data_IF_984216898373
#
_entry.id   IF_984216898373
#
_cell.length_a   1.000
_cell.length_b   1.000
_cell.length_c   1.000
_cell.angle_alpha   90.00
_cell.angle_beta   90.00
_cell.angle_gamma   90.00
#
_symmetry.space_group_name_H-M   'P 1'
#
loop_
_entity.id
_entity.type
_entity.pdbx_description
1 polymer ?
#
# COMPACT_ATOMS: atom_id res chain seq x y z
N UNK A 1 -15.30 44.48 -12.80
CA UNK A 1 -14.55 44.48 -11.64
C UNK A 1 -13.66 43.53 -12.08
N UNK A 2 -11.93 44.21 -12.14
CA UNK A 2 -10.42 43.74 -12.19
C UNK A 2 -10.57 42.32 -10.68
N UNK A 3 -10.60 41.04 -11.79
CA UNK A 3 -10.31 39.75 -10.79
C UNK A 3 -8.98 40.00 -10.02
N UNK A 4 -8.90 40.21 -8.79
CA UNK A 4 -7.74 40.73 -7.92
C UNK A 4 -7.39 39.45 -7.18
N UNK A 5 -7.88 38.35 -8.02
CA UNK A 5 -7.21 37.11 -7.65
C UNK A 5 -5.26 36.99 -7.79
N UNK A 6 -4.56 37.00 -6.43
CA UNK A 6 -3.17 37.24 -6.74
C UNK A 6 -3.20 35.99 -7.76
N UNK A 7 -2.42 36.44 -8.76
CA UNK A 7 -1.91 35.61 -9.92
C UNK A 7 -0.47 34.96 -9.58
N UNK A 8 -1.20 33.69 -8.28
CA UNK A 8 0.04 32.94 -7.70
C UNK A 8 0.22 31.41 -8.18
N UNK A 9 1.08 31.52 -8.87
CA UNK A 9 1.15 30.31 -9.77
C UNK A 9 1.92 29.47 -9.19
N UNK A 10 2.44 29.34 -7.89
CA UNK A 10 3.03 28.10 -7.36
C UNK A 10 2.33 27.98 -5.98
N UNK A 11 2.02 26.57 -5.48
CA UNK A 11 1.64 25.87 -3.88
C UNK A 11 2.39 26.52 -3.09
N UNK A 12 3.35 26.46 -3.33
CA UNK A 12 4.56 27.31 -2.27
C UNK A 12 4.05 28.56 -2.03
N UNK A 13 4.01 29.51 -2.05
CA UNK A 13 3.34 31.04 -2.32
C UNK A 13 2.15 31.22 -1.63
N UNK A 14 0.95 30.12 -1.77
CA UNK A 14 -0.18 30.01 -0.92
C UNK A 14 0.65 29.62 0.47
N UNK A 15 1.63 28.56 0.81
CA UNK A 15 1.82 27.75 1.95
C UNK A 15 2.41 28.95 2.56
N UNK A 16 3.31 30.02 2.36
CA UNK A 16 3.87 31.22 3.12
C UNK A 16 3.35 32.20 2.88
N UNK A 17 1.72 32.39 2.74
CA UNK A 17 1.18 33.39 3.09
C UNK A 17 0.12 32.77 3.67
N UNK A 18 -0.27 32.14 4.51
CA UNK A 18 -0.96 31.43 5.37
C UNK A 18 -0.14 31.45 6.82
N UNK A 19 -1.71 32.27 7.60
CA UNK A 19 -0.75 32.26 9.05
C UNK A 19 -0.46 30.72 9.66
N UNK A 20 0.17 30.70 10.36
CA UNK A 20 0.79 29.41 11.71
C UNK A 20 -0.42 28.90 12.30
N UNK A 21 -1.18 29.63 12.80
CA UNK A 21 -2.23 29.52 13.50
C UNK A 21 -3.55 29.64 12.67
N UNK A 22 -3.55 29.13 11.24
CA UNK A 22 -4.32 29.15 10.47
C UNK A 22 -5.79 28.02 10.51
N UNK A 23 -6.95 28.73 11.00
CA UNK A 23 -8.24 27.81 11.50
C UNK A 23 -8.10 26.69 9.68
N UNK A 24 -9.25 25.53 10.22
CA UNK A 24 -9.35 24.60 9.16
C UNK A 24 -10.18 25.55 8.09
N UNK A 25 -11.28 26.53 8.44
CA UNK A 25 -11.93 27.42 7.46
C UNK A 25 -10.48 27.86 6.23
N UNK A 26 -9.69 28.47 6.88
CA UNK A 26 -8.32 29.06 6.29
C UNK A 26 -7.89 28.36 5.57
N UNK A 27 -7.32 27.16 5.83
CA UNK A 27 -7.03 25.92 5.21
C UNK A 27 -7.38 25.95 4.09
N UNK A 28 -8.89 25.40 4.76
CA UNK A 28 -9.73 25.08 3.06
C UNK A 28 -9.56 25.77 2.47
N UNK A 29 -10.00 27.17 2.32
CA UNK A 29 -10.16 28.40 1.36
C UNK A 29 -8.96 28.36 0.27
N UNK A 30 -7.84 29.00 1.40
CA UNK A 30 -6.20 29.40 0.88
C UNK A 30 -5.73 28.63 0.69
N UNK A 31 -5.36 27.04 1.16
CA UNK A 31 -4.40 26.49 0.45
C UNK A 31 -5.18 24.67 -0.08
N UNK A 32 -6.18 24.11 0.06
CA UNK A 32 -6.31 22.89 -0.30
C UNK A 32 -7.15 22.64 -1.40
N UNK A 33 -7.97 23.78 -2.03
CA UNK A 33 -8.70 23.98 -2.94
C UNK A 33 -7.36 23.66 -4.25
N UNK A 34 -6.11 24.69 -4.05
CA UNK A 34 -5.36 24.87 -4.84
C UNK A 34 -4.13 23.45 -5.18
N UNK A 35 -4.26 22.87 -3.77
CA UNK A 35 -3.61 21.61 -3.54
C UNK A 35 -4.32 20.52 -4.35
N UNK A 36 -5.74 20.07 -4.48
CA UNK A 36 -6.31 19.62 -5.26
C UNK A 36 -5.90 19.78 -6.91
N UNK A 37 -5.79 21.06 -6.98
CA UNK A 37 -5.70 21.54 -8.36
C UNK A 37 -4.31 20.86 -9.37
N UNK A 38 -3.49 21.22 -8.07
CA UNK A 38 -1.92 20.36 -8.11
C UNK A 38 -2.57 19.45 -8.13
N UNK A 39 -3.05 18.22 -7.63
CA UNK A 39 -3.28 16.67 -7.84
C UNK A 39 -3.76 16.72 -9.10
N UNK A 40 -4.54 17.19 -9.77
CA UNK A 40 -5.01 17.14 -11.60
C UNK A 40 -6.06 17.14 -11.43
N UNK A 41 -7.45 17.54 -10.54
CA UNK A 41 -8.72 17.72 -10.47
C UNK A 41 -9.32 18.87 -10.51
N UNK A 42 -10.22 18.98 -11.65
CA UNK A 42 -11.01 20.16 -11.96
C UNK A 42 -11.77 20.74 -10.95
N UNK A 43 -12.82 21.67 -10.99
CA UNK A 43 -13.87 22.43 -10.14
C UNK A 43 -15.05 21.29 -10.21
N UNK A 44 -14.93 20.57 -11.36
CA UNK A 44 -16.36 19.74 -12.04
C UNK A 44 -16.23 18.53 -11.19
N UNK A 45 -14.54 17.78 -10.79
CA UNK A 45 -14.46 16.96 -10.13
C UNK A 45 -14.17 16.87 -8.46
N UNK A 46 -15.05 17.61 -8.11
CA UNK A 46 -14.19 18.17 -6.39
C UNK A 46 -16.26 18.32 -5.91
N UNK A 47 -16.26 17.45 -4.69
CA UNK A 47 -17.38 17.63 -3.55
C UNK A 47 -16.83 17.72 -1.97
N UNK A 48 -16.79 19.44 -1.62
CA UNK A 48 -17.04 20.17 -0.45
C UNK A 48 -17.80 19.02 0.09
N UNK A 49 -17.22 19.23 1.79
CA UNK A 49 -17.97 18.41 2.79
C UNK A 49 -19.06 17.32 2.51
N UNK A 50 -18.45 16.39 2.14
CA UNK A 50 -19.12 14.87 1.02
C UNK A 50 -19.29 14.32 1.96
N UNK A 51 -20.80 13.22 2.41
CA UNK A 51 -21.38 12.34 3.30
C UNK A 51 -20.37 11.16 3.11
N UNK A 52 -19.82 9.98 3.88
CA UNK A 52 -19.40 9.37 2.97
C UNK A 52 -20.54 8.29 3.44
N UNK A 53 -21.38 8.42 4.00
CA UNK A 53 -22.68 7.10 4.72
C UNK A 53 -22.05 6.36 5.48
N UNK A 54 -21.98 7.15 6.54
CA UNK A 54 -22.07 6.39 7.92
C UNK A 54 -20.48 6.41 8.35
N UNK A 55 -19.61 7.05 7.34
CA UNK A 55 -18.06 7.62 8.14
C UNK A 55 -18.20 8.88 8.30
N UNK A 56 -18.99 9.60 8.50
CA UNK A 56 -18.94 10.90 8.96
C UNK A 56 -18.61 11.72 7.64
N UNK A 57 -18.51 13.18 7.60
CA UNK A 57 -18.06 13.66 6.33
C UNK A 57 -16.94 14.25 6.61
N UNK A 58 -16.54 14.47 5.34
CA UNK A 58 -14.99 14.34 4.81
C UNK A 58 -14.92 15.84 4.29
N UNK A 59 -13.93 16.78 4.54
CA UNK A 59 -14.05 17.97 4.06
C UNK A 59 -13.81 18.12 2.44
N UNK A 60 -13.32 17.14 1.60
CA UNK A 60 -13.46 17.09 0.07
C UNK A 60 -12.87 16.14 -0.32
N UNK A 61 -14.60 15.58 -1.55
CA UNK A 61 -14.03 13.84 -1.95
C UNK A 61 -14.12 14.24 -3.19
N UNK A 62 -13.27 13.84 -4.22
CA UNK A 62 -12.55 14.05 -5.60
C UNK A 62 -12.56 13.07 -6.28
N UNK A 63 -13.18 13.08 -7.74
CA UNK A 63 -12.94 11.98 -8.79
C UNK A 63 -12.83 12.41 -10.31
N UNK A 64 -11.97 12.01 -10.89
CA UNK A 64 -12.09 12.33 -12.44
C UNK A 64 -13.50 11.82 -12.86
N UNK A 65 -13.92 12.98 -13.77
CA UNK A 65 -14.86 13.18 -14.55
C UNK A 65 -14.54 11.32 -16.07
N UNK A 66 -15.73 11.14 -15.97
CA UNK A 66 -15.82 9.75 -17.44
C UNK A 66 -16.85 11.04 -18.44
N UNK A 67 -16.74 10.48 -19.36
CA UNK A 67 -17.21 11.40 -20.77
C UNK A 67 -18.72 11.93 -20.62
N UNK A 68 -19.71 11.26 -19.60
CA UNK A 68 -21.24 11.34 -19.75
C UNK A 68 -21.29 11.76 -18.32
N UNK A 69 -20.26 11.07 -17.45
CA UNK A 69 -20.21 11.28 -15.84
C UNK A 69 -19.73 12.17 -15.22
N UNK A 70 -20.56 13.49 -14.77
CA UNK A 70 -19.27 13.73 -14.21
C UNK A 70 -19.47 14.25 -13.35
N UNK A 71 -18.58 14.09 -11.94
CA UNK A 71 -18.61 13.68 -10.25
C UNK A 71 -19.25 14.81 -9.72
N UNK A 72 -19.18 16.33 -10.28
CA UNK A 72 -20.18 17.52 -9.23
C UNK A 72 -21.47 16.95 -9.34
N UNK A 73 -21.97 16.31 -10.20
CA UNK A 73 -23.04 16.13 -10.69
C UNK A 73 -24.15 14.64 -9.61
N UNK A 74 -22.85 13.80 -10.13
CA UNK A 74 -23.36 12.38 -9.95
C UNK A 74 -23.58 12.08 -8.32
N UNK A 75 -22.50 12.67 -7.82
CA UNK A 75 -21.48 12.85 -6.21
C UNK A 75 -21.76 11.32 -5.62
N UNK A 76 -21.05 10.29 -6.68
CA UNK A 76 -21.14 9.21 -6.47
C UNK A 76 -19.32 8.33 -6.73
N UNK A 77 -19.14 7.31 -6.08
CA UNK A 77 -17.76 6.61 -6.22
C UNK A 77 -16.46 7.41 -6.31
N UNK A 78 -16.58 8.09 -4.85
CA UNK A 78 -15.44 8.72 -4.64
C UNK A 78 -14.41 7.93 -5.28
N UNK A 79 -13.08 8.78 -5.29
CA UNK A 79 -11.80 8.64 -5.65
C UNK A 79 -10.49 8.48 -4.82
N UNK A 80 -10.47 9.96 -4.02
CA UNK A 80 -9.60 10.58 -3.37
C UNK A 80 -10.93 11.09 -2.19
N UNK A 81 -10.69 10.99 -1.04
CA UNK A 81 -10.75 11.73 -0.16
C UNK A 81 -9.92 12.41 0.68
N UNK A 82 -10.07 14.02 1.54
CA UNK A 82 -9.24 14.65 2.06
C UNK A 82 -9.74 14.70 2.75
N UNK A 83 -9.34 14.61 3.94
CA UNK A 83 -9.62 15.06 5.71
C UNK A 83 -9.06 16.46 5.90
N UNK A 84 -8.76 17.61 6.41
CA UNK A 84 -7.98 18.97 6.38
C UNK A 84 -8.37 19.04 8.23
N UNK A 85 -7.13 19.98 8.78
CA UNK A 85 -7.12 20.52 9.74
C UNK A 85 -6.26 21.99 9.83
N UNK A 86 -6.70 22.51 11.24
CA UNK A 86 -6.07 23.73 11.34
C UNK A 86 -4.90 23.75 11.39
N UNK A 87 -3.83 24.77 11.22
CA UNK A 87 -2.67 24.68 11.09
C UNK A 87 -2.06 24.26 12.74
N UNK A 88 -2.50 24.76 13.61
CA UNK A 88 -2.68 24.81 15.06
C UNK A 88 -3.04 23.16 15.73
N UNK A 89 -3.45 22.50 14.56
CA UNK A 89 -3.70 21.15 15.22
C UNK A 89 -1.86 20.17 15.16
N UNK A 90 -1.33 19.37 15.63
CA UNK A 90 -0.11 18.73 15.74
C UNK A 90 -0.85 17.53 14.83
N UNK A 91 -0.25 17.78 13.66
CA UNK A 91 0.23 16.42 12.76
C UNK A 91 0.84 15.69 12.71
N UNK A 92 1.92 15.96 13.44
CA UNK A 92 3.09 15.27 13.46
C UNK A 92 3.37 14.07 14.09
N UNK A 93 3.86 12.86 13.13
CA UNK A 93 3.47 11.27 13.16
C UNK A 93 3.33 10.99 14.77
N UNK A 94 2.41 10.43 15.12
CA UNK A 94 2.23 9.21 16.87
C UNK A 94 1.76 10.46 17.40
N UNK A 95 1.40 11.63 17.17
CA UNK A 95 0.83 12.49 17.88
C UNK A 95 -0.61 11.81 17.99
N UNK A 96 -0.97 12.52 19.72
CA UNK A 96 -2.69 12.22 19.51
C UNK A 96 -3.59 13.03 18.54
N UNK A 97 -3.46 14.09 18.23
CA UNK A 97 -4.50 14.29 16.85
C UNK A 97 -3.59 13.48 15.61
N UNK A 98 -3.18 13.38 15.54
CA UNK A 98 -2.71 12.41 14.25
C UNK A 98 -2.91 11.59 14.29
N UNK A 99 -3.43 10.18 15.06
CA UNK A 99 -3.91 9.24 15.58
C UNK A 99 -5.36 9.54 15.70
N UNK A 100 -5.87 10.62 15.72
CA UNK A 100 -7.69 10.99 15.47
C UNK A 100 -7.74 11.35 14.45
N UNK A 101 -7.19 11.81 13.70
CA UNK A 101 -7.36 12.39 12.21
C UNK A 101 -7.09 10.97 11.60
N UNK A 102 -6.16 10.10 11.23
CA UNK A 102 -6.39 9.04 10.67
C UNK A 102 -7.64 7.88 11.31
N UNK A 103 -7.83 7.97 12.16
CA UNK A 103 -8.73 7.44 12.46
C UNK A 103 -9.86 7.81 11.83
N UNK A 104 -10.37 8.95 11.66
CA UNK A 104 -11.14 9.81 10.92
C UNK A 104 -11.58 9.45 9.14
N UNK A 105 -10.12 9.39 8.57
CA UNK A 105 -10.07 9.03 7.65
C UNK A 105 -10.70 7.85 7.35
N UNK A 106 -9.45 7.06 7.78
CA UNK A 106 -9.97 5.70 8.25
C UNK A 106 -11.80 5.13 8.48
N UNK A 107 -12.14 5.78 9.10
CA UNK A 107 -14.19 5.50 9.29
C UNK A 107 -14.73 6.43 7.44
N UNK A 108 -14.47 7.02 7.18
CA UNK A 108 -14.81 8.16 6.25
C UNK A 108 -14.26 7.20 4.87
N UNK A 109 -13.50 6.91 4.79
CA UNK A 109 -12.74 5.59 3.37
C UNK A 109 -13.65 4.23 3.44
N UNK A 110 -13.89 3.94 4.64
CA UNK A 110 -14.57 2.98 4.72
C UNK A 110 -16.51 2.85 4.98
N UNK A 111 -16.61 4.50 4.54
CA UNK A 111 -18.23 4.69 4.37
C UNK A 111 -18.64 4.01 2.87
N UNK A 112 -20.29 4.18 3.41
CA UNK A 112 -20.85 3.20 2.21
C UNK A 112 -20.75 3.89 0.93
N UNK A 113 -20.71 5.23 0.67
CA UNK A 113 -20.57 5.62 -0.43
C UNK A 113 -19.57 6.06 -0.69
N UNK A 114 -18.29 5.64 -0.44
CA UNK A 114 -17.21 5.32 -0.37
C UNK A 114 -16.30 3.70 -1.12
N UNK A 115 -17.32 2.95 -1.68
CA UNK A 115 -16.40 1.42 -1.80
C UNK A 115 -15.60 1.92 -3.31
N UNK A 116 -16.02 2.62 -3.83
CA UNK A 116 -14.88 3.05 -5.01
C UNK A 116 -13.70 3.71 -4.98
N UNK A 117 -13.20 4.93 -3.00
CA UNK A 117 -13.04 5.16 -2.38
C UNK A 117 -11.32 4.26 -2.44
N UNK A 118 -10.16 4.63 -3.36
CA UNK A 118 -8.95 4.47 -3.55
C UNK A 118 -7.65 5.22 -2.86
N UNK A 119 -8.24 6.43 -2.00
CA UNK A 119 -6.53 7.17 -1.63
C UNK A 119 -7.50 7.98 -0.93
N UNK A 120 -6.80 8.28 0.41
CA UNK A 120 -7.28 9.23 1.34
C UNK A 120 -6.20 10.29 1.52
N UNK A 121 -6.28 11.19 1.64
CA UNK A 121 -5.10 12.45 2.34
C UNK A 121 -5.65 13.07 3.55
N UNK A 122 -4.65 13.45 4.76
CA UNK A 122 -4.94 14.13 5.56
C UNK A 122 -3.79 15.56 5.36
N UNK A 123 -4.46 16.52 5.87
CA UNK A 123 -3.66 17.54 5.71
C UNK A 123 -4.13 18.92 6.53
N UNK A 124 -2.78 19.26 6.83
CA UNK A 124 -3.31 20.53 7.58
C UNK A 124 -2.15 22.24 7.36
N UNK A 125 -2.12 22.00 5.94
CA UNK A 125 -0.98 22.62 5.51
C UNK A 125 0.64 23.06 5.43
N UNK A 126 0.53 22.43 7.18
CA UNK A 126 1.95 21.94 7.52
C UNK A 126 2.21 20.81 7.79
N UNK A 127 1.67 19.40 7.80
CA UNK A 127 1.92 18.34 7.32
C UNK A 127 0.99 17.76 6.21
N UNK A 128 1.43 16.74 5.50
CA UNK A 128 0.72 15.68 4.63
C UNK A 128 0.94 14.03 4.77
N UNK A 129 -0.21 13.50 4.50
CA UNK A 129 0.06 12.26 4.33
C UNK A 129 -0.82 11.89 3.44
N UNK A 130 -0.41 10.85 2.32
CA UNK A 130 -0.99 10.14 1.70
C UNK A 130 -1.61 8.41 1.89
N UNK A 131 -2.93 7.70 1.92
CA UNK A 131 -3.10 6.46 2.41
C UNK A 131 -3.95 6.13 1.06
N UNK A 132 -3.69 4.73 0.69
CA UNK A 132 -4.23 3.96 -0.13
C UNK A 132 -5.34 2.92 0.37
N UNK A 133 -6.30 2.97 0.25
CA UNK A 133 -7.67 1.92 0.16
C UNK A 133 -7.48 0.83 -0.87
N UNK A 134 -7.79 -0.37 -0.42
CA UNK A 134 -7.94 -1.78 -0.59
C UNK A 134 -8.26 -2.85 -0.11
N UNK A 135 -9.98 -2.69 -0.97
CA UNK A 135 -11.07 -3.12 -0.27
C UNK A 135 -10.77 -3.01 1.05
N UNK A 136 -10.81 -3.56 2.42
CA UNK A 136 -11.54 -3.03 3.78
C UNK A 136 -10.04 -2.56 4.45
N UNK A 137 -8.76 -2.57 3.45
CA UNK A 137 -7.43 -2.18 4.16
C UNK A 137 -6.90 -1.09 3.76
N UNK A 138 -6.81 -0.07 5.23
CA UNK A 138 -6.11 1.25 4.92
C UNK A 138 -5.15 0.88 5.30
N UNK A 139 -3.58 1.63 4.70
CA UNK A 139 -2.86 1.74 4.92
C UNK A 139 -1.73 2.72 4.11
N UNK A 140 -0.91 3.69 5.26
CA UNK A 140 0.00 4.72 4.65
C UNK A 140 0.76 4.33 3.28
N UNK A 141 0.81 5.36 2.32
CA UNK A 141 1.34 5.47 1.13
C UNK A 141 2.44 6.08 1.15
N UNK A 142 2.66 7.17 2.11
CA UNK A 142 3.92 8.17 2.44
C UNK A 142 3.69 8.40 3.82
N UNK A 143 5.10 8.67 4.47
CA UNK A 143 5.54 8.94 5.60
C UNK A 143 4.68 10.23 5.75
N UNK A 144 4.16 10.25 7.04
CA UNK A 144 3.49 12.11 7.25
C UNK A 144 4.67 13.00 6.99
N UNK A 145 4.61 13.95 6.15
CA UNK A 145 5.90 14.68 5.56
C UNK A 145 5.27 16.06 6.35
N UNK A 146 6.33 16.99 6.91
CA UNK A 146 6.04 18.14 7.09
C UNK A 146 6.57 18.81 5.67
N UNK A 147 5.86 20.23 5.30
CA UNK A 147 5.54 21.18 3.83
C UNK A 147 6.08 22.23 4.30
N UNK A 148 7.27 22.19 3.89
CA UNK A 148 7.95 23.60 3.56
C UNK A 148 8.17 24.41 2.06
N UNK A 149 8.34 25.57 1.77
CA UNK A 149 8.42 25.35 0.93
C UNK A 149 9.59 25.22 -0.18
N UNK A 150 10.44 24.73 0.23
CA UNK A 150 11.32 24.17 -0.19
C UNK A 150 10.80 22.71 -0.53
N UNK A 151 9.77 22.03 -0.31
CA UNK A 151 9.86 20.65 -0.24
C UNK A 151 8.40 20.48 -0.60
N UNK A 152 7.43 21.45 -0.73
CA UNK A 152 6.20 20.99 -1.34
C UNK A 152 5.69 20.68 -2.76
N UNK A 153 6.66 21.68 -3.86
CA UNK A 153 5.89 20.93 -5.18
C UNK A 153 6.38 19.65 -5.23
N UNK A 154 8.02 19.39 -4.74
CA UNK A 154 8.02 17.94 -5.04
C UNK A 154 7.46 16.44 -3.95
N UNK A 155 6.86 17.10 -2.81
CA UNK A 155 6.01 16.16 -2.53
C UNK A 155 5.01 16.01 -2.89
N UNK A 156 4.01 16.87 -3.42
CA UNK A 156 2.63 16.93 -4.46
C UNK A 156 3.00 16.11 -5.08
N UNK A 157 3.97 16.51 -6.35
CA UNK A 157 4.46 15.35 -7.72
C UNK A 157 4.85 13.97 -7.14
N UNK A 158 5.20 14.13 -5.60
CA UNK A 158 5.33 11.96 -5.62
C UNK A 158 4.07 11.85 -5.68
N UNK A 159 3.37 12.69 -4.43
CA UNK A 159 1.58 11.88 -4.26
C UNK A 159 0.89 12.22 -5.45
N UNK A 160 1.22 12.52 -6.48
CA UNK A 160 0.21 13.25 -7.36
C UNK A 160 0.70 11.90 -8.35
N UNK A 161 1.68 10.99 -8.17
CA UNK A 161 2.95 10.27 -9.16
C UNK A 161 1.71 8.68 -8.80
N UNK A 162 2.00 8.74 -7.56
CA UNK A 162 1.17 7.75 -6.78
C UNK A 162 -0.60 7.08 -6.80
N UNK A 163 -1.01 8.68 -6.77
CA UNK A 163 -2.63 8.58 -7.28
C UNK A 163 -2.48 8.12 -8.49
N UNK A 164 -2.17 8.72 -9.65
CA UNK A 164 -1.92 8.31 -10.98
C UNK A 164 -1.67 7.01 -11.45
N UNK A 165 -0.30 6.53 -11.14
CA UNK A 165 -0.02 5.06 -11.08
C UNK A 165 -0.33 4.39 -9.94
N UNK A 166 -1.59 4.21 -9.58
CA UNK A 166 -2.61 3.41 -8.41
C UNK A 166 -2.29 1.68 -9.12
N UNK A 167 -1.09 1.23 -8.42
CA UNK A 167 -1.41 -0.40 -8.52
C UNK A 167 -2.49 -0.95 -8.71
N UNK A 168 -3.19 -2.08 -8.88
CA UNK A 168 -4.16 -2.68 -8.78
C UNK A 168 -4.14 -3.57 -8.00
N UNK A 169 -2.81 -4.51 -7.47
CA UNK A 169 -2.52 -5.30 -6.46
C UNK A 169 -2.53 -4.76 -4.90
N UNK A 170 -2.78 -5.44 -4.01
CA UNK A 170 -2.23 -5.55 -2.53
C UNK A 170 -1.60 -6.58 -2.38
N UNK A 171 0.04 -6.19 -2.45
CA UNK A 171 0.84 -7.00 -1.82
C UNK A 171 1.00 -7.38 -0.40
N UNK A 172 0.83 -8.30 0.07
CA UNK A 172 1.34 -8.74 1.44
C UNK A 172 1.91 -10.00 1.46
N UNK A 173 2.27 -9.77 2.48
CA UNK A 173 3.80 -10.78 3.20
C UNK A 173 2.73 -11.16 4.36
N UNK A 174 2.99 -12.52 4.57
CA UNK A 174 2.43 -13.64 5.64
C UNK A 174 4.03 -13.75 6.27
N UNK A 175 4.20 -13.36 7.51
CA UNK A 175 5.45 -13.66 7.97
C UNK A 175 4.94 -13.40 9.23
N UNK A 176 5.86 -14.63 9.94
CA UNK A 176 5.97 -14.51 11.88
C UNK A 176 7.08 -14.88 12.07
N UNK A 177 8.29 -14.57 13.14
CA UNK A 177 9.41 -15.26 13.33
C UNK A 177 9.17 -16.66 14.13
N UNK A 178 8.44 -17.03 13.90
CA UNK A 178 7.79 -18.73 14.58
C UNK A 178 6.95 -19.76 13.43
N UNK A 179 7.99 -20.58 13.59
CA UNK A 179 7.43 -22.06 12.61
C UNK A 179 6.76 -22.46 13.41
N UNK A 180 5.81 -23.20 12.31
CA UNK A 180 4.03 -23.75 12.68
C UNK A 180 2.64 -23.08 12.93
N UNK A 181 2.86 -21.43 12.88
CA UNK A 181 1.76 -20.88 13.22
C UNK A 181 0.92 -20.75 11.94
N UNK A 182 1.00 -21.60 11.04
CA UNK A 182 0.00 -21.72 9.77
C UNK A 182 0.37 -20.51 8.62
N UNK A 183 1.45 -19.86 8.33
CA UNK A 183 1.53 -18.81 7.69
C UNK A 183 1.31 -19.29 6.38
N UNK A 184 1.79 -20.61 5.16
CA UNK A 184 1.55 -21.46 4.58
C UNK A 184 0.40 -21.69 4.45
N UNK A 185 -0.23 -22.45 4.72
CA UNK A 185 -1.88 -22.86 5.19
C UNK A 185 -3.03 -21.55 4.86
N UNK A 186 -2.43 -20.09 5.53
CA UNK A 186 -3.26 -18.95 5.65
C UNK A 186 -3.17 -18.40 4.11
N UNK A 187 -1.37 -18.41 3.93
CA UNK A 187 -1.50 -17.87 2.09
C UNK A 187 -2.38 -18.56 0.88
N UNK A 188 -2.27 -19.61 0.94
CA UNK A 188 -2.76 -20.51 0.03
C UNK A 188 -4.27 -20.80 0.08
N UNK A 189 -4.82 -20.54 1.42
CA UNK A 189 -6.08 -20.33 1.66
C UNK A 189 -6.97 -19.13 1.21
N UNK A 190 -6.40 -18.27 1.42
CA UNK A 190 -6.23 -16.80 1.44
C UNK A 190 -6.07 -16.59 -0.88
N UNK A 191 -5.83 -17.00 -1.03
CA UNK A 191 -5.28 -17.00 -2.21
C UNK A 191 -6.80 -18.06 -2.81
N UNK A 192 -7.03 -18.94 -2.79
CA UNK A 192 -7.61 -19.46 -3.63
C UNK A 192 -8.98 -18.97 -3.34
N UNK A 193 -9.28 -18.57 -1.41
CA UNK A 193 -10.70 -17.66 -1.13
C UNK A 193 -11.26 -16.35 -2.35
N UNK A 194 -9.60 -15.84 -2.57
CA UNK A 194 -10.07 -14.62 -2.85
C UNK A 194 -9.86 -15.35 -5.03
N UNK A 195 -9.64 -16.04 -5.08
CA UNK A 195 -9.36 -16.98 -6.89
C UNK A 195 -11.24 -17.25 -6.77
N UNK A 196 -11.75 -17.89 -5.96
CA UNK A 196 -12.79 -18.14 -5.96
C UNK A 196 -13.96 -16.97 -6.06
N UNK A 197 -13.16 -15.87 -5.38
CA UNK A 197 -13.97 -14.41 -5.62
C UNK A 197 -13.91 -13.59 -7.10
N UNK A 198 -13.23 -14.50 -7.98
CA UNK A 198 -13.04 -13.75 -9.29
C UNK A 198 -11.36 -13.12 -9.01
N UNK A 199 -10.93 -12.83 -8.13
CA UNK A 199 -9.59 -11.87 -8.22
C UNK A 199 -8.63 -12.82 -8.96
N UNK A 200 -7.46 -11.77 -9.34
CA UNK A 200 -5.90 -12.25 -9.81
C UNK A 200 -5.47 -12.71 -8.99
N UNK A 201 -5.03 -13.78 -8.16
CA UNK A 201 -4.33 -14.16 -7.32
C UNK A 201 -2.60 -14.51 -7.63
N UNK A 202 -0.93 -14.08 -7.15
CA UNK A 202 -0.12 -14.42 -7.86
C UNK A 202 0.16 -14.86 -5.92
N UNK A 203 1.10 -15.85 -6.04
CA UNK A 203 1.63 -16.34 -4.81
C UNK A 203 2.96 -16.61 -5.12
N UNK A 204 3.87 -16.18 -4.35
CA UNK A 204 5.12 -16.34 -4.09
C UNK A 204 5.70 -16.60 -2.82
N UNK A 205 6.25 -18.14 -3.12
CA UNK A 205 7.01 -18.91 -1.72
C UNK A 205 8.30 -18.50 -1.91
N UNK A 206 8.73 -18.16 -0.66
CA UNK A 206 9.60 -17.40 -0.39
C UNK A 206 10.89 -18.31 1.07
N UNK A 207 9.76 -19.22 1.40
CA UNK A 207 10.77 -20.13 2.36
C UNK A 207 11.61 -21.43 1.97
N UNK A 208 12.44 -20.75 0.66
CA UNK A 208 13.51 -21.64 -0.04
C UNK A 208 13.90 -22.75 1.41
N UNK A 209 14.23 -22.69 2.48
CA UNK A 209 14.54 -24.10 3.26
C UNK A 209 13.47 -25.06 3.27
N UNK A 210 12.07 -24.96 3.75
CA UNK A 210 11.00 -25.66 3.51
C UNK A 210 10.33 -25.91 2.35
N UNK A 211 9.75 -25.06 1.55
CA UNK A 211 9.49 -25.07 0.33
C UNK A 211 7.95 -25.61 0.48
N UNK A 212 7.22 -25.56 1.89
CA UNK A 212 5.95 -26.26 2.34
C UNK A 212 4.79 -25.86 1.12
N UNK A 213 4.52 -24.77 0.91
CA UNK A 213 4.02 -24.00 -0.44
C UNK A 213 4.16 -24.54 -1.24
N UNK A 214 5.28 -25.10 -1.94
CA UNK A 214 5.35 -25.17 -3.37
C UNK A 214 5.32 -27.09 -3.35
N UNK A 215 6.12 -27.18 -2.46
CA UNK A 215 6.50 -29.04 -2.45
C UNK A 215 5.07 -29.87 -1.79
N UNK A 216 4.62 -29.37 -0.53
CA UNK A 216 3.73 -29.69 0.39
C UNK A 216 2.47 -29.84 -0.05
N UNK A 217 1.69 -28.53 0.05
CA UNK A 217 0.43 -28.09 -0.23
C UNK A 217 -0.20 -27.84 -1.90
N UNK A 218 0.99 -27.35 -2.74
CA UNK A 218 0.47 -27.17 -4.32
C UNK A 218 1.40 -28.50 -5.29
N UNK A 219 2.20 -29.46 -4.66
CA UNK A 219 2.51 -30.35 -5.38
C UNK A 219 3.14 -30.06 -6.60
N UNK A 220 3.84 -28.50 -6.79
CA UNK A 220 4.48 -28.29 -7.44
C UNK A 220 6.05 -28.45 -8.04
N UNK A 221 6.55 -29.51 -8.98
CA UNK A 221 8.04 -29.29 -9.37
C UNK A 221 8.58 -28.44 -10.10
N UNK A 222 9.26 -27.25 -9.18
CA UNK A 222 9.98 -26.60 -9.51
C UNK A 222 11.26 -26.20 -10.51
N UNK A 223 11.47 -25.69 -11.93
CA UNK A 223 12.49 -25.51 -12.15
C UNK A 223 13.80 -24.86 -11.52
N UNK A 224 15.26 -25.66 -11.48
CA UNK A 224 16.28 -25.60 -10.70
C UNK A 224 16.64 -24.38 -10.78
N UNK A 225 16.94 -23.52 -10.12
CA UNK A 225 17.72 -22.03 -10.04
C UNK A 225 17.03 -21.26 -11.35
N UNK A 226 15.71 -21.33 -11.46
CA UNK A 226 15.26 -20.57 -12.47
C UNK A 226 14.73 -18.53 -12.16
N UNK A 227 14.58 -19.32 -10.89
CA UNK A 227 13.60 -17.91 -9.75
C UNK A 227 14.96 -17.05 -9.46
N UNK A 228 16.43 -17.72 -9.12
CA UNK A 228 17.76 -17.04 -8.98
C UNK A 228 17.61 -16.11 -10.08
N UNK A 229 17.80 -16.83 -11.04
CA UNK A 229 18.00 -16.15 -12.86
C UNK A 229 17.12 -15.29 -12.81
N UNK A 230 15.54 -15.10 -12.52
CA UNK A 230 14.74 -13.80 -12.73
C UNK A 230 14.85 -12.73 -11.47
N UNK A 231 15.26 -12.80 -10.20
CA UNK A 231 15.61 -12.08 -9.57
C UNK A 231 17.06 -11.72 -9.84
N UNK A 232 18.30 -12.27 -9.81
CA UNK A 232 19.58 -11.66 -10.30
C UNK A 232 20.03 -10.58 -11.84
N UNK A 233 19.67 -11.62 -12.37
CA UNK A 233 19.84 -10.89 -13.96
C UNK A 233 18.40 -10.19 -14.43
N UNK A 234 19.18 -8.90 -14.73
CA UNK A 234 18.03 -7.96 -15.27
C UNK A 234 17.16 -8.76 -16.24
N UNK A 235 18.16 -9.37 -17.44
CA UNK A 235 17.10 -8.84 -18.68
C UNK A 235 16.29 -10.55 -18.47
N UNK A 236 15.98 -11.40 -17.56
CA UNK A 236 14.73 -11.86 -16.93
C UNK A 236 13.89 -11.44 -16.03
N UNK A 237 12.72 -11.38 -16.66
CA UNK A 237 11.50 -11.02 -16.23
C UNK A 237 11.22 -12.32 -15.22
N UNK A 238 10.47 -11.57 -13.78
CA UNK A 238 9.96 -12.40 -13.11
C UNK A 238 8.49 -13.11 -13.86
N UNK A 239 8.06 -12.65 -14.69
CA UNK A 239 6.29 -13.49 -15.26
C UNK A 239 7.45 -14.82 -15.85
N UNK A 240 8.54 -15.07 -16.49
CA UNK A 240 8.93 -16.22 -16.91
C UNK A 240 9.07 -17.64 -15.97
N UNK A 241 8.93 -17.00 -14.78
CA UNK A 241 8.73 -18.40 -13.54
C UNK A 241 7.64 -18.68 -12.87
N UNK A 242 6.26 -17.59 -13.38
CA UNK A 242 5.48 -17.41 -12.98
C UNK A 242 4.65 -18.91 -13.64
N UNK A 243 3.82 -19.67 -12.72
CA UNK A 243 3.18 -20.81 -13.30
C UNK A 243 1.52 -20.88 -13.20
N UNK A 244 0.29 -21.33 -13.60
CA UNK A 244 -0.63 -21.18 -13.28
C UNK A 244 -1.09 -22.88 -12.36
N UNK A 245 -1.37 -22.49 -10.90
CA UNK A 245 -1.82 -23.57 -9.85
C UNK A 245 -3.25 -23.97 -10.32
N UNK A 246 -3.64 -24.88 -10.91
CA UNK A 246 -5.39 -24.98 -10.73
C UNK A 246 -5.59 -26.35 -10.36
N UNK A 247 -6.59 -26.37 -9.28
CA UNK A 247 -7.16 -27.35 -8.48
C UNK A 247 -8.55 -27.62 -8.55
N UNK A 248 -8.99 -28.46 -9.08
CA UNK A 248 -10.22 -29.12 -9.80
C UNK A 248 -10.79 -30.06 -9.26
N UNK A 249 -12.18 -29.84 -8.71
CA UNK A 249 -12.71 -30.96 -8.09
C UNK A 249 -14.22 -31.28 -8.76
N UNK A 250 -15.06 -32.02 -8.40
CA UNK A 250 -15.87 -32.18 -9.09
C UNK A 250 -17.34 -31.14 -9.15
N UNK A 251 -17.42 -29.94 -8.24
CA UNK A 251 -18.49 -29.14 -7.87
C UNK A 251 -17.24 -27.55 -8.92
N UNK A 252 -16.20 -27.54 -8.44
CA UNK A 252 -15.12 -26.30 -8.45
C UNK A 252 -14.14 -26.44 -9.02
N UNK A 253 -13.64 -25.16 -10.57
CA UNK A 253 -12.30 -24.68 -10.31
C UNK A 253 -11.83 -23.89 -9.55
N UNK A 254 -10.61 -23.61 -8.95
CA UNK A 254 -9.52 -22.52 -8.22
C UNK A 254 -8.54 -22.42 -9.21
N UNK A 255 -8.15 -21.25 -9.66
CA UNK A 255 -7.05 -21.27 -10.23
C UNK A 255 -6.02 -20.11 -9.69
N UNK A 256 -5.21 -19.62 -9.46
CA UNK A 256 -3.78 -18.47 -9.61
C UNK A 256 -2.69 -18.65 -9.65
N UNK A 257 -2.08 -18.00 -10.03
CA UNK A 257 -0.79 -18.28 -10.47
C UNK A 257 0.53 -18.54 -9.14
N UNK A 258 1.54 -18.74 -9.50
CA UNK A 258 2.35 -19.54 -8.31
C UNK A 258 3.90 -19.14 -9.16
N UNK A 259 4.78 -18.30 -8.17
CA UNK A 259 6.26 -18.19 -7.99
C UNK A 259 6.39 -19.51 -7.01
N UNK A 260 6.88 -20.55 -7.99
CA UNK A 260 7.61 -21.79 -6.68
C UNK A 260 9.14 -21.28 -6.30
N UNK A 261 9.31 -22.01 -4.86
CA UNK A 261 10.41 -21.52 -4.28
C UNK A 261 11.51 -22.27 -5.01
N UNK A 262 13.05 -21.43 -5.14
CA UNK A 262 13.90 -22.74 -5.88
C UNK A 262 14.66 -23.55 -5.05
N UNK A 263 14.79 -24.24 -5.66
CA UNK A 263 15.62 -25.27 -4.61
C UNK A 263 17.22 -24.41 -4.44
N UNK A 264 17.46 -24.59 -5.77
CA UNK A 264 19.14 -23.64 -5.21
C UNK A 264 19.36 -22.65 -4.53
N UNK A 265 17.87 -21.83 -4.08
CA UNK A 265 18.56 -20.62 -3.11
C UNK A 265 18.47 -21.07 -1.89
N UNK A 266 18.00 -22.50 -1.77
CA UNK A 266 18.47 -23.28 -0.36
C UNK A 266 19.39 -23.23 -0.13
N UNK A 267 20.56 -23.70 -0.83
CA UNK A 267 22.14 -23.96 -0.82
C UNK A 267 22.65 -22.69 -0.42
N UNK A 268 21.85 -21.50 -0.68
CA UNK A 268 23.05 -20.13 -0.46
C UNK A 268 23.44 -19.53 0.54
N UNK A 269 24.56 -19.80 1.24
CA UNK A 269 24.51 -18.60 2.56
C UNK A 269 24.25 -17.13 2.86
N UNK A 270 23.84 -16.85 3.46
CA UNK A 270 23.50 -15.38 4.18
C UNK A 270 24.26 -13.98 2.54
N UNK A 271 25.37 -14.41 3.09
CA UNK A 271 26.81 -13.48 2.11
C UNK A 271 26.17 -13.82 1.01
N UNK A 272 26.05 -14.93 0.62
CA UNK A 272 26.01 -14.91 -1.04
C UNK A 272 24.61 -14.17 -1.74
N UNK A 273 23.35 -14.29 -0.87
CA UNK A 273 22.13 -13.47 -1.51
C UNK A 273 22.21 -12.20 -1.34
N UNK A 274 23.36 -11.12 -0.25
CA UNK A 274 23.63 -10.02 0.25
C UNK A 274 24.69 -9.21 -0.84
N UNK A 275 25.28 -10.45 -1.78
CA UNK A 275 26.42 -10.12 -3.15
C UNK A 275 25.53 -10.17 -3.99
N UNK A 276 24.21 -10.68 -4.91
CA UNK A 276 23.43 -10.96 -5.66
C UNK A 276 22.32 -9.78 -5.66
N UNK A 277 22.24 -9.48 -4.72
CA UNK A 277 20.76 -8.98 -4.64
C UNK A 277 20.67 -7.81 -3.46
N UNK A 278 20.55 -6.70 -3.84
CA UNK A 278 19.71 -5.56 -2.80
C UNK A 278 18.42 -5.57 -2.39
N UNK A 279 17.98 -5.22 -1.21
CA UNK A 279 16.65 -5.09 -0.42
C UNK A 279 15.58 -4.56 -1.15
N UNK A 280 15.66 -3.70 -2.04
CA UNK A 280 14.66 -3.73 -3.16
C UNK A 280 14.37 -4.56 -4.45
N UNK A 281 15.39 -5.70 -4.69
CA UNK A 281 15.05 -6.45 -6.04
C UNK A 281 13.68 -7.10 -5.67
N UNK A 282 13.26 -7.68 -4.88
CA UNK A 282 11.75 -8.29 -5.24
C UNK A 282 11.07 -7.39 -5.51
N UNK A 283 10.75 -6.09 -5.02
CA UNK A 283 9.95 -5.15 -5.56
C UNK A 283 9.94 -4.83 -6.62
N UNK A 284 10.61 -4.20 -6.95
CA UNK A 284 11.25 -3.96 -8.57
C UNK A 284 10.91 -4.51 -9.14
N UNK A 285 11.29 -5.95 -8.93
CA UNK A 285 10.75 -7.28 -9.92
C UNK A 285 8.92 -7.60 -9.89
N UNK A 286 8.59 -6.97 -8.92
CA UNK A 286 6.99 -7.56 -8.81
C UNK A 286 6.52 -6.22 -9.40
N UNK A 287 6.53 -5.13 -9.75
CA UNK A 287 6.23 -3.97 -10.31
C UNK A 287 5.30 -3.71 -11.72
N UNK A 288 5.62 -4.77 -12.65
CA UNK A 288 4.36 -5.01 -13.57
C UNK A 288 3.28 -5.81 -13.29
N UNK A 289 3.75 -7.37 -12.13
CA UNK A 289 2.52 -7.82 -11.74
C UNK A 289 1.53 -7.29 -10.93
N UNK A 290 1.84 -5.76 -9.97
CA UNK A 290 1.15 -5.05 -9.31
C UNK A 290 0.23 -4.42 -10.20
N UNK A 291 0.67 -3.97 -11.04
CA UNK A 291 -0.55 -3.72 -12.24
C UNK A 291 -1.60 -5.23 -12.89
N UNK A 292 -1.37 -6.43 -13.09
CA UNK A 292 -2.03 -7.27 -13.32
C UNK A 292 -2.67 -7.85 -12.59
N UNK A 293 -2.69 -8.03 -11.35
CA UNK A 293 -3.01 -8.83 -10.21
C UNK A 293 -3.69 -7.93 -9.56
N UNK A 294 -4.79 -8.75 -8.80
CA UNK A 294 -5.90 -7.98 -7.37
C UNK A 294 -4.63 -8.29 -5.94
N UNK A 295 -4.47 -9.52 -5.39
CA UNK A 295 -3.64 -9.57 -4.90
C UNK A 295 -2.12 -10.30 -5.18
N UNK A 296 -1.43 -10.03 -4.73
CA UNK A 296 0.00 -10.82 -4.45
C UNK A 296 0.47 -11.41 -2.73
N UNK A 297 0.58 -12.42 -2.84
CA UNK A 297 0.87 -12.72 -0.98
C UNK A 297 2.56 -13.44 -1.34
N UNK A 298 2.78 -13.40 -0.41
CA UNK A 298 4.17 -14.01 -0.09
C UNK A 298 4.27 -14.36 0.62
N UNK A 299 4.81 -15.93 0.81
CA UNK A 299 5.18 -16.75 2.05
C UNK A 299 6.41 -16.68 2.50
N UNK A 300 6.49 -16.16 3.60
CA UNK A 300 7.90 -15.77 4.14
C UNK A 300 8.36 -16.99 4.93
N UNK A 301 9.81 -17.22 5.28
CA UNK A 301 10.39 -18.31 6.24
C UNK A 301 10.20 -17.31 7.67
N UNK A 302 10.30 -18.49 8.75
CA UNK A 302 10.08 -18.00 10.04
C UNK A 302 11.54 -17.46 10.41
N UNK A 303 11.84 -16.55 9.99
CA UNK A 303 13.16 -16.21 10.35
C UNK A 303 13.53 -14.68 9.67
N UNK A 304 14.25 -14.00 10.61
CA UNK A 304 14.39 -12.42 9.77
C UNK A 304 15.94 -12.72 9.21
N UNK A 305 16.16 -13.49 7.81
CA UNK A 305 16.93 -13.47 7.18
C UNK A 305 16.91 -13.20 5.67
N UNK A 306 18.34 -12.40 4.84
CA UNK A 306 17.81 -12.00 3.49
C UNK A 306 16.35 -12.19 2.90
N UNK A 307 16.29 -13.46 2.73
CA UNK A 307 14.49 -13.52 1.89
C UNK A 307 13.40 -13.43 2.35
N UNK A 308 13.52 -13.28 3.81
CA UNK A 308 12.17 -12.79 4.34
C UNK A 308 12.53 -11.08 4.52
N UNK A 309 13.03 -10.59 4.45
CA UNK A 309 13.53 -9.00 4.84
C UNK A 309 13.20 -8.44 3.23
N UNK A 310 13.80 -9.11 1.88
CA UNK A 310 12.94 -9.07 0.37
C UNK A 310 11.74 -9.15 0.51
N UNK A 311 10.81 -9.99 1.06
CA UNK A 311 9.69 -10.11 0.82
C UNK A 311 8.80 -9.35 1.77
N UNK A 312 9.36 -8.90 3.10
CA UNK A 312 9.19 -7.75 3.80
C UNK A 312 9.39 -5.89 3.49
N UNK A 313 10.11 -6.13 2.25
CA UNK A 313 10.29 -4.77 1.72
C UNK A 313 9.59 -4.87 0.90
N UNK A 314 8.74 -5.48 -0.25
CA UNK A 314 8.12 -5.46 -0.99
C UNK A 314 6.83 -5.60 -1.28
N UNK A 315 6.49 -5.51 0.24
CA UNK A 315 4.78 -5.67 0.90
C UNK A 315 4.06 -4.25 1.03
N UNK A 316 3.17 -4.11 0.37
CA UNK A 316 2.54 -3.47 1.09
C UNK A 316 1.75 -3.31 2.25
N UNK A 317 1.25 -4.26 3.12
CA UNK A 317 1.24 -4.67 4.43
C UNK A 317 1.37 -6.40 4.53
N UNK A 318 2.02 -6.35 6.02
CA UNK A 318 2.53 -7.61 6.30
C UNK A 318 1.61 -8.03 6.97
N UNK A 319 0.73 -9.63 6.61
CA UNK A 319 0.09 -10.20 7.76
C UNK A 319 0.64 -11.28 8.71
N UNK A 320 0.60 -10.86 10.06
CA UNK A 320 1.27 -11.75 10.63
C UNK A 320 0.18 -12.67 11.97
N UNK A 321 -0.17 -13.94 11.48
CA UNK A 321 -0.80 -14.87 12.05
C UNK A 321 0.10 -15.19 13.12
N UNK A 322 -0.67 -15.39 14.50
CA UNK A 322 -0.38 -15.84 15.66
C UNK A 322 -1.68 -16.83 16.28
N UNK A 323 -1.02 -17.33 17.12
CA UNK A 323 -1.58 -18.29 17.66
C UNK A 323 -1.78 -17.62 18.92
N UNK A 324 -2.94 -18.21 20.28
CA UNK A 324 -3.33 -17.07 21.07
C UNK A 324 -3.22 -18.39 22.17
N UNK A 325 -2.43 -19.52 22.18
CA UNK A 325 -2.33 -20.42 22.94
C UNK A 325 -0.77 -20.69 23.75
N UNK A 326 -0.05 -19.64 22.65
CA UNK A 326 1.28 -19.69 23.22
C UNK A 326 1.76 -17.94 22.89
N UNK A 327 2.31 -17.91 24.09
CA UNK A 327 3.01 -16.81 24.63
C UNK A 327 4.07 -16.40 23.71
N UNK A 328 4.80 -17.32 23.70
CA UNK A 328 5.85 -17.20 22.59
C UNK A 328 5.76 -16.79 21.04
N UNK A 329 4.58 -17.04 20.65
CA UNK A 329 4.04 -16.80 19.74
C UNK A 329 3.28 -15.14 19.56
N UNK A 330 3.16 -14.60 20.58
CA UNK A 330 2.71 -12.85 20.69
C UNK A 330 3.72 -12.40 20.72
N UNK A 331 5.26 -13.24 21.40
CA UNK A 331 6.55 -12.21 21.34
C UNK A 331 6.99 -12.39 20.52
N UNK A 332 7.20 -12.90 19.20
CA UNK A 332 7.62 -12.95 18.07
C UNK A 332 7.23 -12.06 17.47
N UNK A 333 5.73 -11.61 17.52
CA UNK A 333 4.89 -11.09 16.78
C UNK A 333 5.43 -9.31 16.91
N UNK A 334 5.58 -9.27 17.93
CA UNK A 334 5.70 -7.72 18.70
C UNK A 334 7.33 -7.69 18.94
N UNK A 335 8.12 -8.03 18.79
CA UNK A 335 9.79 -8.54 18.35
C UNK A 335 9.31 -7.68 16.76
N UNK A 336 8.78 -8.19 15.79
CA UNK A 336 8.45 -8.19 13.98
C UNK A 336 8.10 -6.50 14.33
N UNK A 337 7.09 -6.11 14.94
CA UNK A 337 6.45 -4.87 14.75
C UNK A 337 7.09 -4.04 15.65
N UNK A 338 8.16 -4.22 16.43
CA UNK A 338 9.16 -3.13 16.97
C UNK A 338 9.89 -3.00 16.85
N UNK A 339 10.67 -4.04 16.24
CA UNK A 339 11.94 -4.13 15.01
C UNK A 339 12.14 -3.81 14.44
N UNK A 340 11.53 -5.43 13.49
CA UNK A 340 11.99 -5.66 12.41
C UNK A 340 11.16 -4.73 11.12
N UNK A 341 10.18 -4.23 11.23
CA UNK A 341 8.97 -3.60 10.17
C UNK A 341 9.58 -2.25 10.56
N UNK A 342 9.93 -1.46 11.73
CA UNK A 342 10.35 -0.31 11.77
C UNK A 342 11.95 -0.07 10.91
N UNK A 343 12.90 -1.01 10.87
CA UNK A 343 14.05 -1.14 10.24
C UNK A 343 13.73 -0.96 8.71
N UNK A 344 12.49 -1.90 8.01
CA UNK A 344 12.41 -2.18 6.76
C UNK A 344 11.47 -0.70 6.06
N UNK A 345 11.00 0.41 6.94
CA UNK A 345 10.13 1.88 6.79
C UNK A 345 11.25 2.31 6.53
N UNK A 346 12.33 2.71 7.55
CA UNK A 346 13.54 3.16 7.45
C UNK A 346 14.24 3.44 5.65
N UNK A 347 14.49 2.14 5.49
CA UNK A 347 14.90 1.64 4.07
C UNK A 347 14.51 1.51 3.10
N UNK A 348 12.94 2.08 3.40
CA UNK A 348 11.76 2.02 2.25
C UNK A 348 11.61 3.78 1.85
N UNK A 349 11.98 4.35 2.64
CA UNK A 349 11.70 5.86 2.80
C UNK A 349 10.26 6.41 2.35
N UNK A 350 9.33 5.13 2.28
CA UNK A 350 7.94 5.39 2.15
C UNK A 350 7.24 5.31 3.36
N UNK A 351 6.19 5.30 3.62
CA UNK A 351 5.28 4.71 4.86
C UNK A 351 4.54 3.43 4.84
N UNK A 352 5.55 2.42 4.09
CA UNK A 352 5.45 0.63 3.91
C UNK A 352 6.52 0.08 3.85
N UNK A 353 6.54 -1.01 4.09
CA UNK A 353 6.20 -1.20 5.37
C UNK A 353 6.73 -0.92 6.58
#
# INVERSE_FOLDING_TARGET
>A
MKDNTPRVTSLKSYLQHLPQDASEAIVSTNFARYLISYLGFSTTEIIPQYDTGGGGITDFATRRNLANDIFLQTKSNPFLLIELKGRDINLTENSPSYKATVNQLKRQLLGNNCQAAQWGIINNSSHIQLFRKHGKTIFPATTCIELTPENIDDTIALIKTKIDNTPKALTVTVYNNKGGIGKTTTTVNLAAFLALLGKKVLVLDFDFNQRDLTSSLLNIKPQDGLLEKALTDRNIDLKSVIIPYIFKNSKRQITFDVVPADPKMAEYPEFQYNSQMKIFTLHRKLDLARYEYDYIFIDAAPNWRFPSQLAVYAADVVLLPTKHNNSFSLNNAATAIKEFLPQMQKLKKMGLP
#
